data_IF_644660173786
#
_entry.id   IF_644660173786
#
_cell.length_a   1.000
_cell.length_b   1.000
_cell.length_c   1.000
_cell.angle_alpha   90.00
_cell.angle_beta   90.00
_cell.angle_gamma   90.00
#
_symmetry.space_group_name_H-M   'P 1'
#
loop_
_entity.id
_entity.type
_entity.pdbx_description
1 polymer ?
#
# COMPACT_ATOMS: atom_id res chain seq x y z
N UNK A 1 -22.55 -7.62 -1.80
CA UNK A 1 -21.39 -6.67 -2.59
C UNK A 1 -20.27 -7.94 -2.42
N UNK A 2 -19.05 -7.72 -3.33
CA UNK A 2 -17.73 -8.66 -3.77
C UNK A 2 -17.11 -7.49 -3.91
N UNK A 3 -15.90 -7.46 -3.26
CA UNK A 3 -14.78 -6.60 -4.12
C UNK A 3 -13.96 -7.13 -5.21
N UNK A 4 -13.72 -6.01 -6.28
CA UNK A 4 -12.78 -6.65 -7.42
C UNK A 4 -11.42 -5.99 -6.84
N UNK A 5 -10.65 -6.77 -6.99
CA UNK A 5 -8.87 -6.22 -6.96
C UNK A 5 -9.29 -5.55 -8.13
N UNK A 6 -8.39 -4.77 -8.19
CA UNK A 6 -7.08 -4.51 -9.22
C UNK A 6 -5.63 -4.35 -8.84
N UNK A 7 -4.85 -5.07 -9.91
CA UNK A 7 -3.35 -4.88 -9.27
C UNK A 7 -2.40 -4.38 -10.55
N UNK A 8 -1.39 -3.74 -10.25
CA UNK A 8 -0.33 -3.00 -11.14
C UNK A 8 0.09 -3.94 -11.92
N UNK A 9 -0.14 -3.61 -13.36
CA UNK A 9 0.67 -3.63 -14.64
C UNK A 9 2.50 -4.70 -13.82
N UNK A 10 2.61 -5.86 -14.76
CA UNK A 10 3.85 -6.63 -14.31
C UNK A 10 5.41 -6.16 -13.94
N UNK A 11 5.37 -5.22 -14.82
CA UNK A 11 6.71 -4.17 -14.73
C UNK A 11 6.68 -3.60 -13.51
N UNK A 12 5.54 -3.14 -13.17
CA UNK A 12 5.14 -2.25 -11.96
C UNK A 12 4.89 -3.33 -10.43
N UNK A 13 4.54 -4.66 -10.25
CA UNK A 13 4.76 -5.35 -9.73
C UNK A 13 6.18 -5.85 -9.49
N UNK A 14 6.98 -5.99 -10.25
CA UNK A 14 8.33 -6.55 -10.11
C UNK A 14 9.35 -5.66 -9.51
N UNK A 15 8.91 -4.16 -9.97
CA UNK A 15 9.40 -2.74 -9.21
C UNK A 15 9.12 -3.05 -7.51
N UNK A 16 7.86 -2.48 -7.58
CA UNK A 16 7.01 -2.94 -6.15
C UNK A 16 7.44 -4.11 -5.22
N UNK A 17 7.77 -5.13 -5.66
CA UNK A 17 8.50 -6.19 -4.66
C UNK A 17 10.30 -6.40 -4.63
N UNK A 18 10.58 -5.51 -5.73
CA UNK A 18 12.09 -5.04 -5.54
C UNK A 18 12.50 -4.07 -4.34
N UNK A 19 11.26 -3.09 -4.05
CA UNK A 19 11.32 -1.93 -3.65
C UNK A 19 11.35 -2.09 -2.10
N UNK A 20 10.30 -3.82 -2.06
CA UNK A 20 10.41 -4.26 -0.86
C UNK A 20 11.09 -5.04 0.35
N UNK A 21 12.12 -5.67 -0.99
CA UNK A 21 12.86 -6.59 -0.42
C UNK A 21 14.06 -6.40 0.12
N UNK A 22 14.72 -5.00 -1.26
CA UNK A 22 16.06 -4.48 -1.14
C UNK A 22 16.30 -2.94 -0.96
N UNK A 23 15.05 -2.69 -0.16
CA UNK A 23 14.80 -1.47 0.46
C UNK A 23 14.48 -0.75 1.86
N UNK A 24 13.03 -1.79 1.73
CA UNK A 24 11.98 -1.57 2.97
C UNK A 24 12.14 -2.46 3.91
N UNK A 25 12.43 -3.79 3.43
CA UNK A 25 13.15 -4.57 4.62
C UNK A 25 14.31 -4.60 5.55
N UNK A 26 14.99 -3.53 4.74
CA UNK A 26 16.40 -3.15 5.26
C UNK A 26 16.46 -1.95 5.77
N UNK A 27 15.12 -1.20 6.30
CA UNK A 27 15.02 -0.08 6.70
C UNK A 27 15.14 1.18 5.92
N UNK A 28 15.64 1.05 4.41
CA UNK A 28 15.95 2.08 3.33
C UNK A 28 14.28 2.34 3.48
N UNK A 29 14.28 4.08 3.11
CA UNK A 29 12.73 4.58 2.73
C UNK A 29 13.62 5.67 1.73
N UNK A 30 13.77 5.48 0.92
CA UNK A 30 13.83 6.36 -0.27
C UNK A 30 12.60 7.68 -0.89
N UNK A 31 12.83 8.80 -1.22
CA UNK A 31 11.91 9.72 -1.96
C UNK A 31 11.45 9.03 -3.54
N UNK A 32 12.48 8.59 -3.98
CA UNK A 32 12.06 7.87 -5.19
C UNK A 32 11.16 6.97 -4.96
N UNK A 33 11.47 5.92 -4.45
CA UNK A 33 10.56 4.82 -4.23
C UNK A 33 9.21 5.23 -4.06
N UNK A 34 8.90 5.72 -2.80
CA UNK A 34 7.75 6.79 -2.48
C UNK A 34 7.21 7.20 -3.40
N UNK A 35 7.56 8.25 -4.99
CA UNK A 35 7.27 8.60 -5.74
C UNK A 35 6.88 7.53 -6.78
N UNK A 36 7.67 6.53 -6.84
CA UNK A 36 7.21 5.43 -7.61
C UNK A 36 5.59 4.97 -7.16
N UNK A 37 5.69 4.71 -5.88
CA UNK A 37 4.26 3.95 -5.49
C UNK A 37 3.32 4.82 -5.77
N UNK A 38 3.47 6.26 -5.29
CA UNK A 38 2.46 6.89 -5.45
C UNK A 38 1.73 7.33 -7.19
N UNK A 39 2.98 7.31 -8.10
CA UNK A 39 2.68 6.99 -9.23
C UNK A 39 2.08 5.60 -9.82
N UNK A 40 2.09 4.40 -9.05
CA UNK A 40 1.57 3.76 -9.56
C UNK A 40 0.02 3.73 -8.40
N UNK A 41 -0.23 4.28 -7.91
CA UNK A 41 -1.39 4.65 -6.98
C UNK A 41 -2.72 5.31 -7.92
N UNK A 42 -2.05 6.45 -8.46
CA UNK A 42 -2.31 7.56 -9.47
C UNK A 42 -2.92 6.32 -10.56
N UNK A 43 -2.11 5.83 -11.14
CA UNK A 43 -2.47 4.96 -12.17
C UNK A 43 -3.74 4.05 -12.07
N UNK A 44 -3.73 3.56 -10.69
CA UNK A 44 -4.85 2.80 -10.46
C UNK A 44 -6.07 3.45 -10.52
N UNK A 45 -5.93 4.62 -9.49
CA UNK A 45 -7.31 5.50 -9.43
C UNK A 45 -7.87 5.74 -10.73
N UNK A 46 -6.92 6.02 -11.86
CA UNK A 46 -7.59 6.29 -13.43
C UNK A 46 -8.04 5.32 -13.80
N UNK A 47 -7.40 4.07 -13.12
CA UNK A 47 -8.54 2.84 -13.89
C UNK A 47 -10.17 2.59 -13.09
N UNK A 48 -9.84 3.25 -12.35
CA UNK A 48 -11.26 3.25 -11.56
C UNK A 48 -11.22 2.21 -10.03
N UNK A 49 -9.91 2.60 -9.34
CA UNK A 49 -9.71 2.31 -8.26
C UNK A 49 -10.11 2.73 -6.78
N UNK A 50 -10.77 2.34 -6.46
CA UNK A 50 -11.84 3.24 -5.07
C UNK A 50 -10.66 3.66 -3.83
N UNK A 51 -10.01 2.88 -4.02
CA UNK A 51 -9.28 2.92 -2.66
C UNK A 51 -8.07 1.64 -3.04
N UNK A 52 -6.98 1.62 -2.02
CA UNK A 52 -5.50 1.40 -1.73
C UNK A 52 -5.68 0.39 -0.98
N UNK A 53 -5.34 -0.84 -0.69
CA UNK A 53 -4.82 -1.38 0.43
C UNK A 53 -3.14 -1.71 0.17
N UNK A 54 -2.65 -1.18 1.20
CA UNK A 54 -1.28 -1.49 1.84
C UNK A 54 -1.23 -2.21 2.37
N UNK A 55 -1.18 -3.91 1.74
CA UNK A 55 -1.04 -5.19 2.18
C UNK A 55 0.63 -5.69 2.77
N UNK A 56 1.25 -4.84 2.54
CA UNK A 56 2.58 -5.65 3.66
C UNK A 56 2.81 -4.03 4.22
N UNK A 57 3.55 -4.15 5.58
CA UNK A 57 3.23 -3.60 6.79
C UNK A 57 4.24 -2.56 6.52
N UNK A 58 5.51 -2.45 5.58
CA UNK A 58 6.24 -1.93 5.17
C UNK A 58 6.09 -0.87 4.12
N UNK A 59 4.97 -0.44 3.75
CA UNK A 59 4.40 -0.07 2.78
C UNK A 59 3.75 1.53 3.45
N UNK A 60 3.30 1.06 4.27
CA UNK A 60 2.36 2.30 5.52
C UNK A 60 4.00 3.09 5.94
N UNK A 61 4.90 2.78 6.09
CA UNK A 61 5.98 3.15 6.62
C UNK A 61 6.79 4.41 5.23
N UNK A 62 7.00 4.04 4.04
CA UNK A 62 7.08 4.42 3.30
C UNK A 62 6.10 5.33 2.73
N UNK A 63 4.90 5.06 2.09
CA UNK A 63 3.89 6.17 1.95
C UNK A 63 2.86 6.65 3.07
N UNK A 64 3.04 7.85 3.04
CA UNK A 64 2.02 8.91 3.98
C UNK A 64 0.86 8.68 3.17
N UNK A 65 -0.29 8.07 3.78
CA UNK A 65 -1.90 8.16 3.43
C UNK A 65 -1.96 9.88 2.95
N UNK A 66 -1.49 10.61 3.73
CA UNK A 66 -2.50 12.30 3.00
C UNK A 66 -1.97 12.26 1.53
N UNK A 67 -0.74 11.48 1.65
CA UNK A 67 -0.24 11.64 -0.17
C UNK A 67 -0.91 11.01 -1.19
N UNK A 68 -1.42 9.94 -0.58
CA UNK A 68 -2.03 8.75 -1.70
C UNK A 68 -3.34 9.32 -2.34
N UNK A 69 -3.85 9.30 -3.37
CA UNK A 69 -4.53 9.65 -4.39
C UNK A 69 -6.11 8.53 -4.18
N UNK A 70 -5.90 8.04 -3.22
CA UNK A 70 -7.15 7.04 -3.05
C UNK A 70 -6.72 6.72 -1.60
N UNK A 71 -8.16 6.54 -1.29
CA UNK A 71 -8.50 6.06 0.49
C UNK A 71 -7.39 4.68 0.57
N UNK A 72 -6.74 4.96 1.61
CA UNK A 72 -5.95 4.18 1.73
C UNK A 72 -6.25 3.16 2.74
N UNK A 73 -6.13 1.67 3.14
CA UNK A 73 -6.55 0.84 4.02
C UNK A 73 -5.05 0.27 4.40
N UNK A 74 -4.66 0.44 5.62
CA UNK A 74 -3.32 -0.12 6.19
C UNK A 74 -3.90 -1.45 7.01
N UNK A 75 -3.34 -2.63 6.03
CA UNK A 75 -3.74 -3.55 6.48
C UNK A 75 -2.92 -3.96 7.96
N UNK A 76 -1.74 -3.43 8.39
CA UNK A 76 -0.99 -3.87 10.05
C UNK A 76 -1.82 -3.01 10.89
N UNK A 77 -2.18 -1.82 10.27
CA UNK A 77 -2.93 -0.97 11.76
C UNK A 77 -4.82 -1.03 11.64
N UNK A 78 -5.20 -1.34 10.38
CA UNK A 78 -6.90 -2.26 10.53
C UNK A 78 -6.25 -3.25 11.23
N UNK A 79 -5.71 -4.05 11.28
CA UNK A 79 -5.59 -5.72 11.90
C UNK A 79 -5.51 -5.39 13.57
N UNK A 80 -4.27 -4.57 13.56
CA UNK A 80 -3.91 -4.37 14.83
C UNK A 80 -5.41 -3.75 16.20
N UNK A 81 -5.75 -2.51 15.22
CA UNK A 81 -7.40 -2.23 15.78
C UNK A 81 -8.86 -3.50 16.15
N UNK A 82 -8.63 -4.52 14.93
CA UNK A 82 -9.51 -5.39 15.35
C UNK A 82 -9.09 -6.26 16.32
N UNK A 83 -8.14 -6.74 16.48
CA UNK A 83 -7.13 -7.28 17.38
C UNK A 83 -7.78 -6.95 18.91
N UNK A 84 -7.71 -5.25 19.39
CA UNK A 84 -8.01 -4.74 20.10
C UNK A 84 -9.43 -4.96 20.35
N UNK A 85 -10.31 -4.73 19.47
CA UNK A 85 -11.62 -4.50 19.56
C UNK A 85 -11.84 -5.97 20.13
N UNK A 86 -11.49 -7.44 19.44
CA UNK A 86 -11.72 -8.63 19.77
C UNK A 86 -11.30 -8.87 21.03
N UNK A 87 -10.25 -8.67 21.51
CA UNK A 87 -9.89 -8.46 23.20
C UNK A 87 -10.46 -7.94 24.64
N UNK A 88 -11.12 -7.45 23.92
CA UNK A 88 -12.65 -5.99 24.50
C UNK A 88 -13.99 -6.72 24.18
N UNK A 89 -14.32 -7.14 23.86
CA UNK A 89 -15.61 -8.00 23.02
C UNK A 89 -15.66 -9.28 24.27
#
# INVERSE_FOLDING_TARGET
MRLKPLVPETDDRAQINQIIFDELCLGEFSERSRQYYLQVIERLAAQGAQGVIFGCTEIGLLVPEAQSALSVFDTAAIHAADAVEFMLS
#
